data_IF_073334197137
#
_entry.id   IF_073334197137
#
_cell.length_a   1.000
_cell.length_b   1.000
_cell.length_c   1.000
_cell.angle_alpha   90.00
_cell.angle_beta   90.00
_cell.angle_gamma   90.00
#
_symmetry.space_group_name_H-M   'P 1'
#
loop_
_entity.id
_entity.type
_entity.pdbx_description
1 polymer ?
#
# COMPACT_ATOMS: atom_id res chain seq x y z
N UNK A 1 -19.29 15.17 1.98
CA UNK A 1 -18.34 14.17 2.08
C UNK A 1 -18.74 12.87 1.05
N UNK A 2 -17.47 12.08 0.99
CA UNK A 2 -17.71 11.07 0.21
C UNK A 2 -17.97 9.90 1.04
N UNK A 3 -19.10 9.41 0.62
CA UNK A 3 -19.77 8.76 1.33
C UNK A 3 -20.10 6.96 0.65
N UNK A 4 -18.63 6.78 -0.16
CA UNK A 4 -18.68 5.41 -0.79
C UNK A 4 -18.56 4.29 0.46
N UNK A 5 -19.37 3.19 0.30
CA UNK A 5 -19.75 2.81 1.29
C UNK A 5 -20.39 2.30 2.24
N UNK A 6 -21.21 3.85 3.01
CA UNK A 6 -22.32 4.38 3.83
C UNK A 6 -23.90 3.73 3.00
N UNK A 7 -24.54 3.77 3.90
CA UNK A 7 -26.12 3.30 3.53
C UNK A 7 -26.48 4.35 2.67
N UNK A 8 -25.55 5.45 3.10
CA UNK A 8 -26.47 7.01 2.12
C UNK A 8 -26.39 6.56 0.74
N UNK A 9 -25.37 5.74 0.27
CA UNK A 9 -24.97 5.38 -1.20
C UNK A 9 -25.13 4.15 -1.73
N UNK A 10 -25.65 3.28 -0.66
CA UNK A 10 -26.43 1.73 -0.69
C UNK A 10 -27.85 2.14 -1.88
N UNK A 11 -28.26 1.41 -2.67
CA UNK A 11 -29.39 1.50 -3.61
C UNK A 11 -30.53 0.48 -3.17
N UNK A 12 -29.90 -0.33 -2.32
CA UNK A 12 -30.96 -1.05 -2.37
C UNK A 12 -31.57 -1.28 -0.63
N UNK A 13 -31.96 -0.19 -0.54
CA UNK A 13 -32.59 0.70 0.90
C UNK A 13 -33.40 1.71 0.67
N UNK A 14 -34.66 1.74 1.72
CA UNK A 14 -35.96 3.08 1.35
C UNK A 14 -34.70 4.45 1.23
N UNK A 15 -35.41 5.13 0.37
CA UNK A 15 -34.99 6.82 0.58
C UNK A 15 -35.02 7.95 1.60
N UNK A 16 -35.71 7.02 2.34
CA UNK A 16 -36.26 7.77 3.84
C UNK A 16 -35.07 7.65 4.77
N UNK A 17 -34.11 5.76 5.01
CA UNK A 17 -33.31 6.04 5.85
C UNK A 17 -31.75 6.87 4.80
N UNK A 18 -31.93 6.52 3.48
CA UNK A 18 -30.38 7.33 3.11
C UNK A 18 -30.49 9.09 3.13
N UNK A 19 -31.56 9.38 3.16
CA UNK A 19 -31.69 10.81 3.49
C UNK A 19 -31.50 10.86 4.89
N UNK A 20 -32.14 10.15 6.09
CA UNK A 20 -32.44 10.60 7.33
C UNK A 20 -30.85 10.68 7.96
N UNK A 21 -29.73 9.07 7.80
CA UNK A 21 -28.53 9.43 7.65
C UNK A 21 -27.59 10.20 7.12
N UNK A 22 -27.91 10.86 5.83
CA UNK A 22 -27.02 11.85 5.08
C UNK A 22 -27.09 12.97 6.37
N UNK A 23 -28.46 13.62 6.32
CA UNK A 23 -28.95 14.65 7.35
C UNK A 23 -28.27 14.58 8.76
N UNK A 24 -28.80 13.18 9.35
CA UNK A 24 -27.63 12.85 10.67
C UNK A 24 -25.74 13.25 10.73
N UNK A 25 -25.27 12.62 9.98
CA UNK A 25 -24.05 12.66 9.22
C UNK A 25 -23.64 14.33 9.13
N UNK A 26 -23.69 14.93 8.47
CA UNK A 26 -24.19 16.06 7.98
C UNK A 26 -24.17 17.25 9.40
N UNK A 27 -25.38 16.95 10.18
CA UNK A 27 -25.57 17.20 11.46
C UNK A 27 -24.50 17.50 12.44
N UNK A 28 -23.97 16.07 12.61
CA UNK A 28 -22.98 14.96 13.11
C UNK A 28 -21.16 16.06 13.41
N UNK A 29 -20.89 15.44 11.59
CA UNK A 29 -19.63 15.50 11.50
C UNK A 29 -19.34 17.27 10.25
N UNK A 30 -20.26 18.16 10.02
CA UNK A 30 -20.09 19.16 9.55
C UNK A 30 -20.56 20.26 10.34
N UNK A 31 -21.68 20.36 11.19
CA UNK A 31 -22.41 21.17 11.51
C UNK A 31 -21.86 21.09 13.69
N UNK A 32 -21.47 19.87 13.64
CA UNK A 32 -20.90 19.55 14.99
C UNK A 32 -22.09 19.50 16.20
N UNK A 33 -23.30 19.16 15.61
CA UNK A 33 -24.64 19.53 16.18
C UNK A 33 -25.06 17.77 16.70
N UNK A 34 -24.48 17.20 17.57
CA UNK A 34 -24.93 15.81 17.79
C UNK A 34 -26.50 15.44 18.30
N UNK A 35 -26.89 16.79 19.47
CA UNK A 35 -28.29 17.13 20.34
C UNK A 35 -29.20 17.29 18.46
N UNK A 36 -28.72 17.71 17.86
CA UNK A 36 -29.94 18.20 16.93
C UNK A 36 -29.76 17.14 15.74
N UNK A 37 -28.69 16.03 15.66
CA UNK A 37 -28.74 15.10 14.73
C UNK A 37 -29.69 14.21 15.07
N UNK A 38 -29.94 13.73 17.20
CA UNK A 38 -30.49 13.28 17.70
C UNK A 38 -31.64 13.53 17.73
N UNK A 39 -32.48 14.50 17.81
CA UNK A 39 -33.49 15.34 17.74
C UNK A 39 -34.13 15.27 16.17
N UNK A 40 -33.37 15.40 15.03
CA UNK A 40 -34.06 15.08 13.69
C UNK A 40 -34.18 13.52 13.67
N UNK A 41 -33.38 12.60 14.21
CA UNK A 41 -33.62 11.18 14.14
C UNK A 41 -35.16 10.78 14.57
N UNK A 42 -34.93 11.15 15.94
CA UNK A 42 -36.62 11.23 16.79
C UNK A 42 -37.68 11.53 16.08
N UNK A 43 -37.53 13.30 15.38
CA UNK A 43 -38.94 13.81 14.78
C UNK A 43 -39.07 12.72 13.18
N UNK A 44 -37.95 12.52 12.80
CA UNK A 44 -38.32 11.24 11.44
C UNK A 44 -39.08 10.34 11.62
N UNK A 45 -38.51 9.19 12.90
CA UNK A 45 -39.23 8.48 13.55
C UNK A 45 -40.81 8.73 14.07
N UNK A 46 -40.81 10.02 14.29
CA UNK A 46 -42.39 10.26 15.12
C UNK A 46 -43.17 10.58 13.83
N UNK A 47 -42.65 11.05 13.16
CA UNK A 47 -43.29 11.37 11.63
C UNK A 47 -43.61 10.22 10.66
N UNK A 48 -42.85 9.39 10.72
CA UNK A 48 -43.15 7.73 10.33
C UNK A 48 -44.08 7.21 10.69
N UNK A 49 -44.44 7.18 12.45
CA UNK A 49 -45.53 6.47 13.62
C UNK A 49 -46.32 7.29 13.26
N UNK A 50 -46.92 8.21 13.28
CA UNK A 50 -47.47 9.08 12.95
C UNK A 50 -48.76 9.13 11.56
N UNK A 51 -47.84 8.78 10.47
CA UNK A 51 -48.14 8.46 9.19
C UNK A 51 -48.07 9.65 8.30
N UNK A 52 -47.46 10.71 8.61
CA UNK A 52 -47.05 11.74 7.85
C UNK A 52 -45.50 11.54 6.83
N UNK A 53 -45.42 10.30 6.81
CA UNK A 53 -44.36 10.38 5.17
C UNK A 53 -44.87 9.61 4.22
N UNK A 54 -44.81 9.75 3.08
CA UNK A 54 -45.01 9.96 2.11
C UNK A 54 -44.35 8.59 1.69
N UNK A 55 -45.37 7.38 1.14
CA UNK A 55 -45.02 5.91 1.36
C UNK A 55 -43.58 5.83 -0.16
N UNK A 56 -43.89 6.56 -0.75
CA UNK A 56 -43.12 7.20 -2.02
C UNK A 56 -41.13 7.08 -1.32
N UNK A 57 -41.41 7.43 -0.08
CA UNK A 57 -39.51 7.44 0.71
C UNK A 57 -39.22 5.79 1.60
N UNK A 58 -40.68 5.22 1.59
CA UNK A 58 -40.53 3.81 1.32
C UNK A 58 -40.06 2.88 0.84
N UNK A 59 -40.20 3.34 -0.58
CA UNK A 59 -39.83 2.37 -1.61
C UNK A 59 -38.41 1.85 -1.63
N UNK A 60 -38.46 0.48 -1.48
CA UNK A 60 -37.15 -0.23 -1.64
C UNK A 60 -36.62 -1.23 -2.93
N UNK A 61 -35.85 -0.81 -3.69
CA UNK A 61 -35.54 -1.03 -5.02
C UNK A 61 -34.41 -1.95 -5.36
N UNK A 62 -34.51 -3.24 -5.61
CA UNK A 62 -33.52 -4.07 -5.14
C UNK A 62 -33.68 -4.87 -6.86
N UNK A 63 -32.30 -5.44 -7.36
CA UNK A 63 -32.39 -5.77 -8.33
C UNK A 63 -32.72 -7.24 -8.42
N UNK A 64 -33.38 -7.56 -9.38
CA UNK A 64 -33.59 -9.02 -9.87
C UNK A 64 -32.24 -10.05 -10.44
N UNK A 65 -31.02 -10.20 -9.75
CA UNK A 65 -29.62 -10.52 -9.99
C UNK A 65 -30.30 -11.84 -10.84
N UNK A 66 -30.81 -12.97 -9.47
CA UNK A 66 -30.89 -14.41 -9.78
C UNK A 66 -32.62 -14.90 -9.24
N UNK A 67 -33.21 -15.85 -9.72
CA UNK A 67 -34.41 -16.31 -8.96
C UNK A 67 -34.64 -17.25 -8.19
N UNK A 68 -33.29 -17.88 -7.86
CA UNK A 68 -32.68 -18.99 -6.77
C UNK A 68 -31.94 -18.57 -5.67
N UNK A 69 -32.51 -18.37 -4.74
CA UNK A 69 -31.66 -17.69 -3.26
C UNK A 69 -32.08 -18.63 -2.10
N UNK A 70 -30.79 -19.74 -1.44
CA UNK A 70 -30.87 -20.23 -0.34
C UNK A 70 -31.65 -19.84 0.72
N UNK A 71 -32.44 -18.17 1.01
CA UNK A 71 -33.20 -17.37 1.84
C UNK A 71 -34.48 -17.07 0.85
N UNK A 72 -35.62 -17.30 1.07
CA UNK A 72 -36.76 -16.25 0.25
C UNK A 72 -36.22 -14.72 0.68
N UNK A 73 -36.16 -14.23 -0.59
CA UNK A 73 -36.35 -13.04 -0.86
C UNK A 73 -37.49 -11.99 -1.28
N UNK A 74 -37.66 -10.91 -0.67
CA UNK A 74 -39.24 -10.15 -0.78
C UNK A 74 -39.19 -9.70 -2.50
N UNK A 75 -37.86 -9.10 -3.05
CA UNK A 75 -38.59 -8.92 -4.54
C UNK A 75 -38.50 -9.85 -5.73
N UNK A 76 -37.60 -11.49 -4.85
CA UNK A 76 -38.17 -12.51 -6.08
C UNK A 76 -39.48 -12.91 -5.92
N UNK A 77 -39.80 -13.04 -4.74
CA UNK A 77 -41.55 -13.57 -4.48
C UNK A 77 -42.38 -12.69 -5.32
N UNK A 78 -41.93 -11.22 -4.69
CA UNK A 78 -42.65 -9.97 -5.73
C UNK A 78 -42.66 -10.47 -7.29
N UNK A 79 -41.45 -10.15 -7.67
CA UNK A 79 -41.41 -10.97 -9.36
C UNK A 79 -42.35 -12.48 -9.73
N UNK A 80 -42.19 -13.22 -9.05
CA UNK A 80 -43.00 -14.30 -9.28
C UNK A 80 -44.43 -14.22 -9.01
N UNK A 81 -44.85 -13.58 -7.52
CA UNK A 81 -46.28 -13.27 -8.01
C UNK A 81 -46.85 -12.47 -9.08
N UNK A 82 -45.93 -11.35 -9.83
CA UNK A 82 -46.28 -10.83 -10.70
C UNK A 82 -46.71 -11.30 -11.90
N UNK A 83 -45.51 -12.12 -11.97
CA UNK A 83 -45.48 -13.21 -13.35
C UNK A 83 -46.50 -14.26 -13.44
N UNK A 84 -47.21 -14.66 -11.98
CA UNK A 84 -48.41 -15.09 -12.31
C UNK A 84 -49.86 -14.75 -12.32
N UNK A 85 -49.49 -13.33 -12.01
CA UNK A 85 -50.94 -12.07 -12.37
C UNK A 85 -51.04 -11.73 -13.86
N UNK A 86 -49.51 -11.69 -14.31
CA UNK A 86 -49.47 -11.17 -15.77
C UNK A 86 -47.96 -11.49 -16.23
N UNK A 87 -48.14 -12.46 -17.13
CA UNK A 87 -46.71 -12.90 -17.63
C UNK A 87 -45.74 -11.39 -18.03
N UNK A 88 -46.60 -10.55 -19.05
CA UNK A 88 -46.11 -9.66 -20.08
C UNK A 88 -45.55 -8.23 -19.04
N UNK A 89 -46.13 -8.13 -17.96
CA UNK A 89 -45.91 -6.76 -17.08
C UNK A 89 -44.48 -7.19 -15.65
N UNK A 90 -44.40 -8.46 -15.85
CA UNK A 90 -43.59 -9.23 -15.25
C UNK A 90 -41.77 -8.81 -15.20
N UNK A 91 -40.92 -8.31 -14.10
CA UNK A 91 -39.84 -8.03 -13.97
C UNK A 91 -38.73 -9.57 -14.62
N UNK A 92 -37.97 -8.75 -15.89
CA UNK A 92 -37.19 -9.96 -16.10
C UNK A 92 -35.43 -9.59 -15.15
N UNK A 93 -34.73 -10.87 -15.64
CA UNK A 93 -33.37 -10.66 -14.87
C UNK A 93 -32.70 -9.38 -15.19
N UNK A 94 -32.28 -8.64 -14.47
CA UNK A 94 -31.21 -7.08 -14.10
C UNK A 94 -32.27 -6.19 -14.16
N UNK A 95 -33.83 -6.28 -14.19
CA UNK A 95 -34.60 -5.03 -13.70
C UNK A 95 -34.77 -5.10 -11.95
N UNK A 96 -34.80 -3.85 -11.91
CA UNK A 96 -35.04 -2.77 -10.62
C UNK A 96 -36.58 -3.12 -10.04
N UNK A 97 -36.86 -3.95 -9.18
CA UNK A 97 -38.04 -4.67 -8.61
C UNK A 97 -38.27 -3.36 -7.56
N UNK A 98 -39.05 -2.52 -7.81
CA UNK A 98 -39.60 -1.56 -6.76
C UNK A 98 -40.53 -2.34 -5.39
N UNK A 99 -40.68 -2.09 -3.88
CA UNK A 99 -41.43 -3.16 -3.20
C UNK A 99 -41.56 -2.12 -2.18
N UNK A 100 -42.14 -2.31 -1.25
CA UNK A 100 -42.53 -2.01 0.42
C UNK A 100 -43.54 -3.18 0.83
N UNK A 101 -42.72 -3.05 2.22
CA UNK A 101 -42.83 -3.87 3.67
C UNK A 101 -44.48 -3.42 4.30
N UNK A 102 -45.60 -4.14 3.99
CA UNK A 102 -46.47 -3.58 4.72
C UNK A 102 -46.82 -4.57 5.85
N UNK A 103 -46.37 -5.36 6.11
CA UNK A 103 -46.17 -6.41 7.52
C UNK A 103 -44.92 -7.25 7.25
N UNK A 104 -44.26 -7.26 8.96
CA UNK A 104 -43.62 -8.22 9.19
C UNK A 104 -43.87 -9.92 8.76
N UNK A 105 -42.85 -10.57 8.43
CA UNK A 105 -43.67 -11.90 8.55
C UNK A 105 -43.74 -12.69 10.08
N UNK A 106 -44.33 -13.83 10.10
CA UNK A 106 -44.61 -14.56 11.90
C UNK A 106 -42.93 -14.48 12.36
N UNK A 107 -42.21 -13.81 13.07
CA UNK A 107 -40.86 -14.17 13.59
C UNK A 107 -40.53 -13.14 13.50
N UNK A 108 -40.98 -11.68 12.68
CA UNK A 108 -39.86 -10.38 12.56
C UNK A 108 -40.37 -9.62 13.95
N UNK A 109 -38.86 -9.11 14.25
CA UNK A 109 -39.13 -8.50 15.57
C UNK A 109 -39.84 -7.15 15.43
N UNK A 110 -40.92 -6.85 15.08
CA UNK A 110 -41.58 -5.75 15.17
C UNK A 110 -42.49 -5.10 16.29
N UNK A 111 -42.24 -5.91 17.15
CA UNK A 111 -42.29 -5.60 18.92
C UNK A 111 -41.14 -5.88 19.43
N UNK A 112 -40.27 -5.45 19.83
CA UNK A 112 -39.13 -5.47 20.43
C UNK A 112 -39.53 -4.94 22.06
N UNK A 113 -38.91 -5.65 23.03
CA UNK A 113 -39.00 -5.32 24.05
C UNK A 113 -37.91 -3.81 24.44
N UNK A 114 -38.65 -3.10 25.52
CA UNK A 114 -37.47 -2.34 26.11
C UNK A 114 -35.59 -3.16 26.22
N UNK A 115 -35.70 -4.31 26.58
CA UNK A 115 -34.71 -4.89 26.90
C UNK A 115 -34.09 -5.64 25.72
N UNK A 116 -34.91 -6.06 24.55
CA UNK A 116 -34.44 -6.25 23.27
C UNK A 116 -33.85 -5.29 22.39
N UNK A 117 -33.99 -4.13 22.37
CA UNK A 117 -33.63 -2.48 21.92
C UNK A 117 -32.54 -2.20 23.17
N UNK A 118 -32.07 -2.31 24.21
CA UNK A 118 -31.44 -1.92 24.92
C UNK A 118 -29.66 -3.39 24.53
N UNK A 119 -30.06 -4.43 24.31
CA UNK A 119 -29.19 -5.47 23.64
C UNK A 119 -28.60 -5.07 22.44
N UNK A 120 -29.43 -4.80 21.77
CA UNK A 120 -29.45 -4.23 20.25
C UNK A 120 -28.69 -2.56 20.28
N UNK A 121 -28.58 -2.27 21.47
CA UNK A 121 -27.80 -0.66 21.67
C UNK A 121 -26.34 -0.68 22.07
N UNK A 122 -26.23 -1.78 22.90
CA UNK A 122 -25.00 -2.48 23.39
C UNK A 122 -24.08 -2.81 22.46
N UNK A 123 -24.85 -3.89 21.80
CA UNK A 123 -24.06 -3.99 20.43
C UNK A 123 -23.99 -3.12 18.95
N UNK A 124 -24.73 -2.36 18.77
CA UNK A 124 -24.42 -0.87 17.87
C UNK A 124 -23.40 -0.18 18.74
N UNK A 125 -23.42 0.11 20.38
CA UNK A 125 -22.39 0.81 20.89
C UNK A 125 -20.97 0.17 20.66
N UNK A 126 -20.80 -1.20 20.88
CA UNK A 126 -19.17 -1.98 20.82
C UNK A 126 -19.08 -1.72 19.21
N UNK A 127 -20.32 -1.90 18.33
CA UNK A 127 -19.23 -1.79 16.75
C UNK A 127 -19.41 -0.57 16.88
N UNK A 128 -20.09 0.83 17.40
CA UNK A 128 -18.81 2.15 17.15
C UNK A 128 -17.75 2.45 18.12
N UNK A 129 -17.61 1.75 18.77
CA UNK A 129 -15.74 1.90 20.03
C UNK A 129 -14.84 0.88 19.18
N UNK A 130 -15.19 -0.03 18.65
CA UNK A 130 -14.33 -1.18 18.04
C UNK A 130 -13.57 -0.04 16.85
N UNK A 131 -13.82 0.49 15.87
CA UNK A 131 -12.73 1.14 15.25
C UNK A 131 -12.02 2.12 15.72
N UNK A 132 -12.61 2.75 17.23
CA UNK A 132 -11.85 3.98 18.07
C UNK A 132 -10.66 3.33 18.59
N UNK A 133 -10.65 1.83 18.92
CA UNK A 133 -10.11 1.02 19.92
C UNK A 133 -8.96 0.70 18.72
N UNK A 134 -9.65 0.46 16.94
CA UNK A 134 -8.42 -0.11 16.45
C UNK A 134 -7.73 1.34 15.39
N UNK A 135 -7.95 2.27 15.81
CA UNK A 135 -7.53 3.55 15.40
C UNK A 135 -6.43 3.72 16.56
N UNK A 136 -6.14 3.40 17.56
CA UNK A 136 -5.42 3.89 18.86
C UNK A 136 -4.63 2.91 18.81
N UNK A 137 -5.07 1.66 19.01
CA UNK A 137 -4.05 0.18 18.64
C UNK A 137 -2.88 -0.30 17.53
N UNK A 138 -3.63 0.22 16.34
CA UNK A 138 -2.82 0.55 14.69
C UNK A 138 -2.20 1.82 15.12
N UNK A 139 -2.34 2.81 15.73
CA UNK A 139 -1.43 4.07 16.07
C UNK A 139 -1.80 4.95 14.36
N UNK A 140 -2.85 4.45 14.17
CA UNK A 140 -3.58 5.21 12.50
C UNK A 140 -2.77 6.22 12.02
N UNK A 141 -3.25 7.15 13.17
CA UNK A 141 -3.32 8.87 13.39
C UNK A 141 -1.76 9.88 13.55
N UNK A 142 -1.58 8.97 14.14
CA UNK A 142 0.13 8.84 14.03
C UNK A 142 1.01 8.47 12.84
N UNK A 143 1.02 7.58 12.63
CA UNK A 143 1.81 6.98 11.43
C UNK A 143 1.44 7.42 10.10
N UNK A 144 0.28 8.66 10.12
CA UNK A 144 -0.47 9.40 9.12
C UNK A 144 0.17 10.89 9.08
N UNK A 145 -0.12 11.48 10.26
CA UNK A 145 0.87 12.27 10.42
C UNK A 145 2.25 12.21 10.06
N UNK A 146 3.21 11.41 10.79
CA UNK A 146 4.66 11.06 10.05
C UNK A 146 4.86 10.75 8.57
N UNK A 147 3.94 10.08 8.09
CA UNK A 147 3.93 10.34 6.53
C UNK A 147 3.97 11.16 5.84
N UNK A 148 2.93 12.09 6.30
CA UNK A 148 2.74 13.41 5.85
C UNK A 148 4.00 14.48 5.93
N UNK A 149 4.20 14.20 7.09
CA UNK A 149 4.94 14.58 7.51
C UNK A 149 6.68 14.63 7.06
N UNK A 150 7.31 13.38 6.60
CA UNK A 150 8.09 12.76 5.70
C UNK A 150 8.21 13.51 4.27
N UNK A 151 6.76 13.07 4.29
CA UNK A 151 6.35 12.70 2.44
C UNK A 151 6.03 14.71 1.99
N UNK A 152 5.44 15.20 2.72
CA UNK A 152 5.28 16.98 2.88
C UNK A 152 4.08 16.60 1.62
N UNK A 153 2.76 16.20 2.10
CA UNK A 153 1.35 15.72 1.10
C UNK A 153 0.45 15.83 2.94
N UNK A 154 -0.78 16.30 2.00
CA UNK A 154 -1.65 16.23 2.87
C UNK A 154 -2.22 14.92 3.74
N UNK A 155 -3.00 14.89 5.11
CA UNK A 155 -3.51 13.86 5.65
C UNK A 155 -4.92 13.48 4.49
N UNK A 156 -5.78 14.40 3.84
CA UNK A 156 -6.42 13.55 2.82
C UNK A 156 -5.81 13.15 1.64
N UNK A 157 -4.93 13.28 1.13
CA UNK A 157 -3.69 12.84 -0.14
C UNK A 157 -3.51 10.84 0.87
N UNK A 158 -3.32 10.93 1.86
CA UNK A 158 -2.31 9.87 2.24
C UNK A 158 -3.80 8.64 2.03
N UNK A 159 -5.03 9.24 2.28
CA UNK A 159 -6.40 8.10 2.55
C UNK A 159 -6.66 8.10 1.38
N UNK A 160 -6.68 9.15 0.04
CA UNK A 160 -7.31 9.00 -1.19
C UNK A 160 -6.60 8.56 -2.32
N UNK A 161 -5.46 8.78 -2.26
CA UNK A 161 -4.23 8.33 -3.05
C UNK A 161 -3.02 7.35 -2.95
N UNK A 162 -2.24 7.16 -4.04
CA UNK A 162 -1.65 5.77 -3.70
C UNK A 162 0.10 6.69 -3.66
N UNK A 163 1.42 5.59 -3.67
CA UNK A 163 2.51 6.27 -3.76
C UNK A 163 3.12 7.40 -4.32
N UNK A 164 2.68 6.90 -5.35
CA UNK A 164 3.30 8.37 -6.40
C UNK A 164 2.98 9.76 -6.49
N UNK A 165 2.24 10.37 -5.54
CA UNK A 165 1.86 11.64 -5.06
C UNK A 165 2.87 12.06 -4.29
N UNK A 166 3.52 10.82 -2.86
CA UNK A 166 4.58 11.15 -2.23
C UNK A 166 6.05 11.52 -2.47
N UNK A 167 6.08 10.53 -3.70
CA UNK A 167 7.63 10.53 -4.42
C UNK A 167 7.34 11.62 -5.20
N UNK A 168 6.42 11.67 -5.80
CA UNK A 168 6.13 13.47 -6.75
C UNK A 168 6.23 14.87 -5.89
N UNK A 169 5.99 14.49 -4.80
CA UNK A 169 5.78 16.22 -3.64
C UNK A 169 7.29 16.03 -3.39
N UNK A 170 7.83 15.45 -2.86
CA UNK A 170 9.29 15.14 -2.46
C UNK A 170 10.34 15.62 -3.40
N UNK A 171 10.03 15.38 -5.10
CA UNK A 171 10.86 15.34 -6.31
C UNK A 171 10.33 16.70 -6.64
N UNK A 172 9.60 17.60 -6.43
CA UNK A 172 9.30 18.68 -7.24
C UNK A 172 9.57 20.36 -5.82
N UNK A 173 10.01 19.51 -4.15
CA UNK A 173 10.53 20.09 -3.30
C UNK A 173 12.09 19.83 -3.71
N UNK A 174 12.55 19.22 -4.17
CA UNK A 174 13.91 19.39 -4.43
C UNK A 174 14.30 19.84 -5.88
N UNK A 175 13.11 19.52 -7.27
CA UNK A 175 13.60 20.42 -8.19
C UNK A 175 13.69 21.67 -7.90
N UNK A 176 12.75 22.86 -7.25
CA UNK A 176 12.63 23.82 -6.90
C UNK A 176 13.94 24.39 -6.39
N UNK A 177 14.51 23.65 -5.29
CA UNK A 177 15.55 24.31 -4.33
C UNK A 177 16.87 24.11 -5.69
N UNK A 178 16.75 23.08 -6.35
CA UNK A 178 18.26 23.16 -7.89
C UNK A 178 18.02 23.76 -8.93
N UNK A 179 16.56 24.67 -8.90
CA UNK A 179 15.81 25.41 -10.51
C UNK A 179 15.97 24.27 -11.63
N UNK A 180 14.99 23.09 -11.09
CA UNK A 180 14.83 22.36 -12.11
C UNK A 180 13.45 22.25 -12.69
N UNK A 181 13.21 22.03 -13.73
CA UNK A 181 11.69 21.97 -14.27
C UNK A 181 11.00 20.85 -14.43
N UNK A 182 9.83 19.86 -14.19
CA UNK A 182 9.68 18.57 -14.59
C UNK A 182 8.56 18.55 -15.61
N UNK A 183 9.24 18.20 -16.81
CA UNK A 183 7.96 18.25 -17.65
C UNK A 183 7.31 17.34 -17.65
N UNK A 184 6.28 17.93 -18.03
CA UNK A 184 4.47 17.01 -18.16
C UNK A 184 4.53 15.70 -19.68
N UNK A 185 4.49 14.47 -18.89
CA UNK A 185 4.50 13.30 -19.45
C UNK A 185 2.65 12.94 -19.53
N UNK A 186 2.73 13.22 -20.92
CA UNK A 186 0.96 12.49 -21.70
C UNK A 186 1.65 11.33 -21.47
N UNK A 187 1.17 10.18 -20.76
CA UNK A 187 1.89 9.12 -21.13
C UNK A 187 1.01 8.52 -21.84
N UNK A 188 1.80 7.16 -23.42
CA UNK A 188 0.83 6.06 -23.50
C UNK A 188 1.13 5.15 -23.25
N UNK A 189 0.03 3.61 -23.05
CA UNK A 189 0.02 3.32 -22.67
C UNK A 189 1.36 2.24 -23.59
N UNK A 190 2.87 1.99 -22.93
CA UNK A 190 3.36 1.52 -23.35
C UNK A 190 3.26 -0.40 -23.30
N UNK A 191 3.66 -1.37 -23.61
CA UNK A 191 3.41 -2.47 -23.12
C UNK A 191 4.78 -3.55 -22.95
N UNK A 192 5.91 -2.53 -23.00
CA UNK A 192 6.85 -2.83 -22.43
C UNK A 192 7.24 -3.41 -21.08
N UNK A 193 6.99 -4.01 -20.60
CA UNK A 193 7.57 -4.76 -19.76
C UNK A 193 9.10 -5.28 -19.86
N UNK A 194 9.75 -4.40 -18.57
CA UNK A 194 11.02 -4.78 -18.35
C UNK A 194 11.59 -5.88 -17.30
N UNK A 195 12.71 -6.80 -17.54
CA UNK A 195 13.14 -7.70 -16.61
C UNK A 195 12.94 -7.35 -15.02
N UNK A 196 12.16 -8.08 -14.28
CA UNK A 196 12.14 -7.67 -12.78
C UNK A 196 13.48 -8.29 -11.89
N UNK A 197 13.34 -8.68 -10.82
CA UNK A 197 13.59 -9.19 -9.89
C UNK A 197 14.36 -10.63 -10.55
N UNK A 198 15.64 -11.44 -10.33
CA UNK A 198 15.91 -12.98 -9.84
C UNK A 198 15.87 -13.61 -8.93
N UNK A 199 15.27 -14.36 -8.58
CA UNK A 199 14.73 -16.02 -7.62
C UNK A 199 16.11 -16.78 -8.31
N UNK A 200 17.06 -17.00 -7.72
CA UNK A 200 18.46 -17.91 -7.77
C UNK A 200 17.34 -19.68 -7.61
N UNK A 201 17.80 -20.31 -8.11
CA UNK A 201 16.64 -21.82 -8.19
C UNK A 201 17.02 -22.34 -7.31
N UNK A 202 15.82 -22.74 -6.67
CA UNK A 202 15.70 -23.52 -5.08
C UNK A 202 16.47 -24.52 -5.58
N UNK A 203 17.42 -25.02 -4.40
CA UNK A 203 17.78 -26.68 -4.15
C UNK A 203 16.72 -26.73 -3.59
N UNK A 204 15.69 -27.63 -3.72
CA UNK A 204 14.42 -27.83 -2.86
C UNK A 204 15.21 -29.13 -2.20
N UNK A 205 14.43 -29.26 -0.87
CA UNK A 205 14.77 -30.52 0.13
C UNK A 205 13.81 -29.82 1.50
N UNK A 206 14.14 -31.14 2.39
CA UNK A 206 14.08 -30.45 3.95
C UNK A 206 15.62 -30.20 4.42
N UNK A 207 16.05 -29.56 5.15
CA UNK A 207 17.49 -28.90 5.46
C UNK A 207 17.30 -28.89 6.86
N UNK A 208 17.84 -30.11 7.81
CA UNK A 208 17.97 -30.19 8.93
C UNK A 208 18.83 -29.42 9.68
N UNK A 209 20.11 -28.59 8.95
CA UNK A 209 20.96 -28.21 9.48
C UNK A 209 20.89 -27.04 9.53
N UNK A 210 21.52 -25.88 10.08
CA UNK A 210 21.44 -24.22 9.98
C UNK A 210 21.74 -23.72 8.45
N UNK A 211 20.53 -23.10 8.23
CA UNK A 211 20.92 -22.23 7.17
C UNK A 211 21.24 -20.91 7.49
N UNK A 212 22.11 -19.75 6.98
CA UNK A 212 21.95 -18.34 7.21
C UNK A 212 21.56 -17.60 6.36
N UNK A 213 20.57 -16.56 6.28
CA UNK A 213 20.00 -15.71 5.72
C UNK A 213 20.98 -14.54 5.04
N UNK A 214 21.32 -13.73 4.20
CA UNK A 214 21.89 -12.82 4.07
C UNK A 214 20.88 -11.71 3.15
N UNK A 215 21.13 -10.74 3.95
CA UNK A 215 20.16 -9.75 3.49
C UNK A 215 20.81 -8.47 2.88
N UNK A 216 20.28 -7.92 1.73
CA UNK A 216 21.09 -6.12 1.66
C UNK A 216 19.71 -5.57 2.33
N UNK A 217 20.77 -4.52 2.96
CA UNK A 217 19.54 -3.37 3.66
C UNK A 217 19.42 -2.18 2.31
N UNK A 218 18.20 -2.40 2.34
CA UNK A 218 17.55 -1.43 1.46
C UNK A 218 18.50 -1.23 -0.27
N UNK A 219 18.50 -2.67 -0.54
CA UNK A 219 19.05 -2.81 -1.86
C UNK A 219 18.52 -1.61 -2.91
N UNK A 220 17.90 -1.67 -3.38
CA UNK A 220 17.42 -0.67 -4.76
C UNK A 220 17.91 0.66 -4.37
N UNK A 221 17.26 1.35 -3.58
CA UNK A 221 17.74 2.61 -2.83
C UNK A 221 19.56 2.89 -3.07
N UNK A 222 20.17 1.66 -2.61
CA UNK A 222 21.51 1.83 -2.36
C UNK A 222 22.28 1.39 -3.96
N UNK A 223 21.27 0.84 -4.43
CA UNK A 223 22.45 0.98 -5.93
C UNK A 223 21.68 2.25 -6.67
N UNK A 224 20.56 3.14 -6.78
CA UNK A 224 20.39 3.87 -7.44
C UNK A 224 21.50 5.12 -6.46
N UNK A 225 21.59 5.29 -5.46
CA UNK A 225 22.64 6.35 -4.34
C UNK A 225 24.44 5.69 -5.38
N UNK A 226 24.69 4.21 -5.15
CA UNK A 226 26.18 4.13 -5.53
C UNK A 226 26.38 4.11 -6.89
N UNK A 227 25.47 3.88 -7.85
CA UNK A 227 25.83 5.09 -9.57
C UNK A 227 24.69 5.79 -9.84
N UNK A 228 24.47 6.71 -9.26
CA UNK A 228 23.85 7.76 -9.17
C UNK A 228 23.05 8.06 -10.15
N UNK A 229 22.33 6.69 -10.15
CA UNK A 229 21.22 7.02 -11.29
C UNK A 229 19.58 7.99 -10.96
N UNK A 230 19.72 8.41 -11.94
CA UNK A 230 18.74 9.48 -11.94
C UNK A 230 18.26 10.37 -12.87
N UNK A 231 17.21 10.54 -13.41
CA UNK A 231 16.65 11.16 -14.14
C UNK A 231 17.49 12.85 -14.88
N UNK A 232 18.29 13.06 -14.23
CA UNK A 232 19.16 14.38 -14.24
C UNK A 232 20.86 14.12 -14.34
N UNK A 233 20.72 12.54 -14.53
CA UNK A 233 21.83 12.04 -15.09
C UNK A 233 21.87 11.10 -15.98
N UNK A 234 21.13 10.64 -16.43
CA UNK A 234 20.29 9.79 -17.55
C UNK A 234 20.94 10.72 -19.00
N UNK A 235 22.24 9.93 -19.75
CA UNK A 235 22.54 10.00 -21.13
C UNK A 235 21.98 9.41 -22.10
N UNK A 236 21.74 9.90 -23.07
CA UNK A 236 21.77 9.13 -24.79
C UNK A 236 23.15 9.02 -25.25
N UNK A 237 23.41 8.49 -26.02
CA UNK A 237 24.51 8.63 -27.01
C UNK A 237 24.84 9.80 -27.86
N UNK A 238 23.47 10.18 -28.04
CA UNK A 238 23.69 11.51 -28.67
C UNK A 238 24.04 12.88 -27.93
N UNK A 239 23.51 12.70 -26.53
CA UNK A 239 24.24 13.44 -25.63
C UNK A 239 25.41 13.69 -25.33
N UNK A 240 26.04 12.37 -25.07
CA UNK A 240 27.55 12.18 -25.05
C UNK A 240 28.18 12.85 -26.18
N UNK A 241 28.27 12.71 -27.62
CA UNK A 241 28.84 13.62 -28.55
C UNK A 241 28.70 14.75 -28.27
N UNK A 242 27.34 15.33 -28.03
CA UNK A 242 27.20 17.13 -27.99
C UNK A 242 27.95 17.50 -26.94
N UNK A 243 27.95 16.42 -25.69
CA UNK A 243 29.22 17.28 -24.83
C UNK A 243 30.08 16.80 -24.39
N UNK A 244 31.18 16.27 -25.40
CA UNK A 244 32.47 15.59 -25.78
C UNK A 244 32.81 14.56 -24.60
N UNK A 245 31.63 13.91 -23.95
CA UNK A 245 32.16 13.70 -22.40
C UNK A 245 32.95 12.30 -22.56
N UNK A 246 34.05 12.16 -21.88
CA UNK A 246 35.23 11.32 -21.81
C UNK A 246 34.73 10.07 -20.85
N UNK A 247 35.18 8.79 -21.20
CA UNK A 247 34.25 7.41 -20.79
C UNK A 247 34.49 7.55 -19.47
N UNK A 248 35.37 8.06 -18.61
CA UNK A 248 35.86 8.40 -17.47
C UNK A 248 34.83 9.04 -16.23
N UNK A 249 34.27 9.80 -17.09
CA UNK A 249 32.79 10.75 -16.64
C UNK A 249 31.57 10.53 -16.68
N UNK A 250 30.99 9.38 -17.41
CA UNK A 250 30.31 8.68 -17.19
C UNK A 250 30.33 7.13 -16.99
N UNK A 251 28.95 6.49 -16.37
CA UNK A 251 29.08 4.67 -16.31
C UNK A 251 28.07 3.76 -17.09
N UNK A 252 28.42 3.47 -17.52
CA UNK A 252 27.42 2.34 -18.34
C UNK A 252 26.94 0.70 -17.47
N UNK A 253 25.82 0.79 -17.33
CA UNK A 253 24.93 0.05 -16.32
C UNK A 253 24.94 -1.86 -17.32
N UNK A 254 24.84 -2.67 -16.33
CA UNK A 254 24.27 -3.65 -16.94
C UNK A 254 23.06 -4.24 -18.69
N UNK A 255 22.54 -3.29 -18.63
CA UNK A 255 21.38 -3.14 -19.77
C UNK A 255 22.30 -2.31 -20.66
N UNK A 256 23.08 -1.90 -20.42
CA UNK A 256 23.40 -0.83 -21.86
C UNK A 256 23.44 0.47 -21.51
N UNK A 257 22.39 1.11 -20.41
CA UNK A 257 22.00 2.42 -20.28
C UNK A 257 23.98 3.30 -19.88
N UNK A 258 23.31 4.53 -20.13
CA UNK A 258 24.24 5.32 -19.27
C UNK A 258 24.19 6.81 -18.59
N UNK A 259 24.68 7.17 -17.63
CA UNK A 259 25.05 7.90 -16.35
C UNK A 259 25.93 8.92 -15.76
N UNK A 260 25.62 9.88 -16.16
CA UNK A 260 26.88 10.33 -15.71
C UNK A 260 27.62 10.30 -14.13
N UNK A 261 28.67 10.59 -13.55
CA UNK A 261 29.06 10.02 -12.68
C UNK A 261 28.84 11.28 -11.47
N UNK A 262 28.45 10.99 -10.38
CA UNK A 262 28.41 11.91 -9.29
C UNK A 262 29.44 12.99 -9.10
N UNK A 263 30.87 12.70 -9.43
CA UNK A 263 31.69 13.69 -9.60
C UNK A 263 31.51 15.09 -10.31
N UNK A 264 30.79 14.80 -11.36
CA UNK A 264 30.45 16.29 -12.29
C UNK A 264 28.98 16.70 -11.86
N UNK A 265 27.90 15.93 -11.28
CA UNK A 265 26.82 15.80 -11.37
C UNK A 265 25.99 14.76 -10.16
N UNK A 266 25.59 15.09 -8.95
CA UNK A 266 24.86 14.33 -8.66
C UNK A 266 23.44 14.16 -8.42
N UNK A 267 22.57 13.30 -8.67
CA UNK A 267 21.43 13.59 -8.85
C UNK A 267 20.62 13.55 -7.83
N UNK A 268 19.60 13.94 -8.34
CA UNK A 268 18.45 14.51 -7.52
C UNK A 268 17.44 12.92 -6.83
N UNK A 269 17.54 11.94 -7.42
CA UNK A 269 17.22 10.86 -6.86
C UNK A 269 17.98 10.56 -5.79
N UNK A 270 19.50 10.26 -5.85
CA UNK A 270 20.25 10.12 -5.26
C UNK A 270 20.24 11.08 -3.82
N UNK A 271 19.78 11.81 -4.22
CA UNK A 271 19.97 13.31 -2.69
C UNK A 271 18.72 12.63 -1.90
N UNK A 272 17.82 12.86 -2.70
CA UNK A 272 16.33 12.04 -2.02
C UNK A 272 16.09 11.21 -1.25
N UNK A 273 17.24 9.76 -1.85
CA UNK A 273 17.21 8.55 -1.03
C UNK A 273 18.00 8.51 -0.10
N UNK A 274 18.90 9.42 -0.29
CA UNK A 274 20.01 9.84 1.03
C UNK A 274 19.55 10.44 2.62
N UNK A 275 18.28 11.51 2.21
CA UNK A 275 18.19 12.36 2.93
C UNK A 275 16.90 11.40 3.82
N UNK A 276 16.31 9.99 3.07
CA UNK A 276 15.54 9.66 3.78
C UNK A 276 15.94 8.66 4.55
N UNK A 277 16.91 8.22 4.06
CA UNK A 277 17.61 7.05 4.27
C UNK A 277 18.80 7.52 5.50
N UNK A 278 19.26 8.46 5.95
CA UNK A 278 19.64 9.01 6.92
C UNK A 278 18.56 9.39 7.96
N UNK A 279 17.45 9.94 7.19
CA UNK A 279 16.48 10.66 8.60
C UNK A 279 15.98 9.29 9.05
N UNK A 280 15.75 7.75 8.49
CA UNK A 280 15.37 6.79 8.87
C UNK A 280 16.55 6.14 10.29
N UNK A 281 17.85 5.91 9.74
CA UNK A 281 18.94 6.01 10.66
C UNK A 281 18.47 6.48 12.02
N UNK A 282 18.20 7.98 11.68
CA UNK A 282 18.22 8.95 13.17
C UNK A 282 17.08 8.46 14.05
N UNK A 283 16.29 8.19 13.10
CA UNK A 283 14.33 7.91 13.52
C UNK A 283 14.35 6.26 14.59
N UNK A 284 15.60 4.92 13.70
CA UNK A 284 15.34 4.07 14.92
C UNK A 284 16.78 4.18 15.66
N UNK A 285 17.99 5.10 15.47
CA UNK A 285 18.58 5.38 16.67
C UNK A 285 17.80 6.31 17.79
N UNK A 286 17.04 7.31 17.37
CA UNK A 286 15.89 7.75 18.32
C UNK A 286 14.98 6.76 19.30
N UNK A 287 15.10 5.91 18.68
CA UNK A 287 13.95 4.90 19.24
C UNK A 287 14.45 4.20 20.10
N UNK A 288 15.80 4.27 19.81
CA UNK A 288 16.66 2.65 21.09
C UNK A 288 16.58 3.51 21.93
N UNK A 289 17.13 4.44 22.12
CA UNK A 289 17.05 5.80 23.27
C UNK A 289 16.09 5.95 24.50
N UNK A 290 14.77 6.41 23.38
CA UNK A 290 13.58 6.63 23.76
C UNK A 290 13.36 5.44 25.03
N UNK A 291 12.56 5.68 25.80
CA UNK A 291 11.83 5.54 27.23
C UNK A 291 10.26 5.39 27.35
N UNK A 292 9.78 6.49 26.76
CA UNK A 292 8.88 6.55 26.87
C UNK A 292 7.86 6.32 25.83
N UNK A 293 6.67 5.22 25.89
CA UNK A 293 5.99 4.32 25.06
C UNK A 293 5.18 4.64 23.89
N UNK A 294 4.75 6.09 23.92
CA UNK A 294 4.14 6.92 22.95
C UNK A 294 4.84 7.65 21.93
N UNK A 295 6.16 7.93 22.33
CA UNK A 295 7.05 8.51 21.58
C UNK A 295 7.69 7.44 21.24
N UNK A 296 8.12 6.25 21.16
CA UNK A 296 8.42 4.93 20.81
C UNK A 296 7.69 4.36 19.81
N UNK A 297 6.39 4.59 19.73
CA UNK A 297 5.50 4.22 18.91
C UNK A 297 5.31 5.83 17.75
N UNK A 298 5.34 6.51 18.29
CA UNK A 298 5.75 7.53 16.61
C UNK A 298 6.85 7.72 16.37
N UNK A 299 8.26 7.24 17.03
CA UNK A 299 9.30 6.81 16.49
C UNK A 299 9.51 5.95 15.42
N UNK A 300 8.81 5.11 15.76
CA UNK A 300 8.48 3.93 15.07
C UNK A 300 7.58 3.81 13.75
N UNK A 301 6.61 4.67 14.07
CA UNK A 301 5.85 5.61 12.38
C UNK A 301 6.55 6.02 11.45
N UNK A 302 7.64 6.59 12.49
CA UNK A 302 8.47 7.58 11.59
C UNK A 302 9.36 6.82 10.82
N UNK A 303 9.90 5.80 11.50
CA UNK A 303 10.99 4.97 10.33
C UNK A 303 10.21 3.99 9.41
N UNK A 304 9.16 3.75 10.06
CA UNK A 304 8.30 2.57 8.94
C UNK A 304 8.10 4.22 7.63
N UNK A 305 7.72 5.11 7.83
CA UNK A 305 7.34 6.06 7.08
C UNK A 305 8.35 6.32 6.26
N UNK A 306 9.58 6.60 6.68
CA UNK A 306 10.55 6.70 5.80
C UNK A 306 11.16 5.39 5.17
N UNK A 307 10.69 4.14 5.30
CA UNK A 307 11.40 2.80 5.05
C UNK A 307 10.70 3.11 3.68
N UNK A 308 8.92 3.39 3.60
CA UNK A 308 8.23 2.68 2.43
C UNK A 308 7.97 4.01 1.50
N UNK A 309 8.59 5.24 1.73
CA UNK A 309 9.02 6.23 0.70
C UNK A 309 10.28 6.39 0.56
N UNK A 310 11.31 5.69 0.74
CA UNK A 310 11.91 5.21 0.18
C UNK A 310 12.22 3.62 -0.91
N UNK A 311 11.56 3.16 -0.23
CA UNK A 311 11.28 2.35 -1.40
C UNK A 311 10.73 2.28 -2.41
N UNK A 312 9.51 3.29 -2.21
CA UNK A 312 8.39 4.04 -3.34
C UNK A 312 9.49 4.67 -4.55
N UNK A 313 10.03 5.56 -4.24
CA UNK A 313 11.60 6.01 -5.14
C UNK A 313 11.16 5.36 -6.57
N UNK A 314 12.15 4.05 -6.20
CA UNK A 314 12.35 3.02 -7.90
C UNK A 314 10.90 2.91 -8.26
N UNK A 315 9.78 2.35 -7.49
CA UNK A 315 8.74 1.94 -7.81
C UNK A 315 8.48 3.13 -8.66
N UNK A 316 8.39 4.44 -8.57
CA UNK A 316 7.91 5.29 -9.27
C UNK A 316 9.15 6.13 -10.69
N UNK A 317 9.77 5.17 -10.78
CA UNK A 317 10.25 5.84 -11.83
C UNK A 317 10.00 4.46 -13.44
N UNK A 318 9.51 3.30 -12.32
CA UNK A 318 9.15 1.88 -13.22
C UNK A 318 7.56 2.11 -13.56
N UNK A 319 6.86 3.18 -12.83
CA UNK A 319 5.33 2.87 -13.32
C UNK A 319 5.20 3.45 -14.69
N UNK A 320 4.86 2.97 -15.58
CA UNK A 320 4.53 2.74 -16.97
C UNK A 320 2.95 4.09 -17.04
N UNK A 321 1.99 3.58 -16.16
CA UNK A 321 0.74 4.41 -15.48
C UNK A 321 1.09 5.53 -14.46
N UNK A 322 2.17 6.55 -14.57
CA UNK A 322 2.58 7.46 -13.98
C UNK A 322 2.33 8.64 -14.57
N UNK A 323 3.24 9.40 -13.95
CA UNK A 323 3.52 10.76 -14.38
C UNK A 323 4.85 10.72 -14.65
N UNK A 324 5.55 10.31 -14.25
CA UNK A 324 7.38 10.13 -14.69
C UNK A 324 8.19 9.14 -14.80
N UNK A 325 7.20 7.95 -16.04
CA UNK A 325 8.38 7.09 -15.91
C UNK A 325 9.61 6.93 -16.81
N UNK A 326 10.34 6.07 -16.32
CA UNK A 326 11.89 6.00 -17.22
C UNK A 326 12.29 4.51 -16.55
N UNK A 327 12.06 3.53 -17.98
CA UNK A 327 12.36 2.38 -17.56
C UNK A 327 13.88 1.79 -18.03
N UNK A 328 14.47 2.83 -18.34
CA UNK A 328 16.20 2.85 -18.11
C UNK A 328 16.63 3.21 -16.79
N UNK A 329 15.54 3.93 -15.51
CA UNK A 329 16.41 3.62 -14.54
C UNK A 329 16.01 2.50 -13.83
N UNK A 330 14.87 1.87 -13.92
CA UNK A 330 14.30 0.84 -13.17
C UNK A 330 14.82 -0.65 -14.35
N UNK A 331 14.97 -0.33 -14.80
CA UNK A 331 15.86 -1.76 -15.78
C UNK A 331 17.06 -1.83 -15.37
N UNK A 332 17.37 -0.52 -15.01
CA UNK A 332 19.47 -0.75 -14.69
C UNK A 332 19.35 -0.98 -13.14
N UNK A 333 18.73 -0.75 -12.29
CA UNK A 333 18.07 -0.80 -10.65
C UNK A 333 18.64 -2.10 -10.31
N UNK A 334 17.48 -2.59 -11.83
CA UNK A 334 16.90 -4.50 -11.74
C UNK A 334 18.08 -5.23 -11.90
N UNK A 335 18.71 -4.51 -13.07
CA UNK A 335 20.10 -5.33 -13.61
C UNK A 335 21.28 -5.02 -12.85
N UNK A 336 21.62 -4.24 -11.80
CA UNK A 336 22.13 -4.64 -10.80
C UNK A 336 22.25 -5.32 -9.78
N UNK A 337 21.09 -5.46 -9.58
CA UNK A 337 20.32 -5.92 -8.28
C UNK A 337 20.89 -7.33 -9.04
N UNK A 338 20.47 -8.15 -9.54
CA UNK A 338 21.15 -9.24 -10.48
C UNK A 338 22.37 -9.49 -10.29
N UNK A 339 23.23 -8.76 -10.87
CA UNK A 339 24.45 -9.04 -10.84
C UNK A 339 25.13 -9.24 -9.50
N UNK A 340 24.51 -8.27 -8.46
CA UNK A 340 25.04 -8.26 -7.63
C UNK A 340 24.68 -9.83 -6.73
N UNK A 341 23.43 -10.36 -6.74
CA UNK A 341 23.42 -11.67 -5.77
C UNK A 341 24.16 -12.60 -6.56
N UNK A 342 24.76 -12.84 -7.96
CA UNK A 342 25.22 -13.81 -8.79
C UNK A 342 26.59 -13.53 -8.47
N UNK A 343 27.41 -12.19 -8.07
CA UNK A 343 28.53 -12.63 -7.33
C UNK A 343 28.63 -12.78 -5.55
N UNK A 344 27.31 -12.41 -5.23
CA UNK A 344 27.63 -12.46 -3.90
C UNK A 344 27.25 -13.90 -3.59
N UNK A 345 26.51 -15.17 -4.82
CA UNK A 345 26.82 -16.51 -4.54
C UNK A 345 28.32 -16.84 -5.16
N UNK A 346 28.64 -16.54 -6.19
CA UNK A 346 30.02 -16.92 -6.57
C UNK A 346 31.07 -16.62 -5.22
N UNK A 347 30.94 -15.49 -5.13
CA UNK A 347 31.74 -15.13 -3.42
C UNK A 347 32.20 -16.21 -2.29
N UNK A 348 30.54 -16.42 -1.80
CA UNK A 348 30.42 -17.21 -0.63
C UNK A 348 30.83 -18.74 -1.51
N UNK A 349 30.34 -19.46 -2.36
CA UNK A 349 30.96 -20.75 -2.56
C UNK A 349 32.39 -20.79 -3.01
N UNK A 350 33.16 -19.84 -3.26
CA UNK A 350 34.59 -19.51 -3.23
C UNK A 350 35.11 -19.38 -2.45
N UNK A 351 34.38 -18.76 -1.24
CA UNK A 351 35.65 -17.79 -0.24
C UNK A 351 35.45 -19.04 1.21
N UNK A 352 33.98 -20.08 1.06
CA UNK A 352 33.94 -20.76 2.42
C UNK A 352 33.81 -21.88 1.45
N UNK A 353 35.15 -22.69 1.21
CA UNK A 353 35.01 -24.12 0.67
C UNK A 353 36.27 -24.78 1.58
N UNK A 354 36.13 -25.71 1.12
CA UNK A 354 37.71 -26.60 1.80
C UNK A 354 38.91 -26.62 1.20
N UNK A 355 39.05 -26.02 -0.03
CA UNK A 355 40.47 -25.85 -0.36
C UNK A 355 40.60 -24.66 0.26
N UNK A 356 40.37 -23.40 1.05
CA UNK A 356 40.41 -22.50 1.71
C UNK A 356 40.72 -22.51 3.07
N UNK A 357 40.58 -23.69 3.64
CA UNK A 357 40.64 -24.41 4.63
C UNK A 357 39.77 -24.15 5.46
N UNK A 358 38.13 -24.29 5.00
CA UNK A 358 36.85 -24.41 5.82
C UNK A 358 36.69 -26.36 5.58
N UNK A 359 36.12 -26.19 6.86
CA UNK A 359 35.79 -27.94 7.37
C UNK A 359 34.63 -28.43 6.19
N UNK A 360 33.72 -27.25 5.49
CA UNK A 360 33.14 -28.15 4.12
C UNK A 360 32.41 -26.47 3.10
N UNK A 361 32.60 -27.16 2.31
CA UNK A 361 32.17 -26.72 1.10
C UNK A 361 30.32 -25.78 1.14
N UNK A 362 30.14 -24.28 1.52
CA UNK A 362 29.41 -23.51 1.51
C UNK A 362 28.18 -23.82 -0.09
N UNK A 363 27.23 -23.24 0.33
CA UNK A 363 26.75 -23.84 -1.04
C UNK A 363 25.13 -22.66 -0.83
N UNK A 364 24.82 -21.80 -1.81
CA UNK A 364 23.31 -21.49 -1.91
C UNK A 364 22.74 -21.80 -2.35
N UNK A 365 21.70 -22.11 -0.98
CA UNK A 365 20.71 -23.26 -1.89
C UNK A 365 19.48 -22.39 -2.35
N UNK A 366 19.08 -21.19 -1.97
CA UNK A 366 18.43 -19.90 -2.29
C UNK A 366 18.50 -18.62 -2.43
N UNK A 367 18.05 -18.09 -2.97
CA UNK A 367 17.70 -16.37 -3.10
C UNK A 367 16.77 -15.70 -3.49
N UNK A 368 16.25 -14.72 -3.15
CA UNK A 368 15.14 -14.08 -3.68
C UNK A 368 15.31 -12.73 -3.63
N UNK A 369 16.02 -11.55 -4.71
CA UNK A 369 15.71 -10.31 -4.79
C UNK A 369 16.95 -9.64 -4.09
N UNK A 370 17.04 -9.55 -3.01
CA UNK A 370 17.76 -9.00 -2.13
C UNK A 370 18.24 -10.06 -1.11
N UNK A 371 18.16 -11.24 -1.41
CA UNK A 371 18.63 -12.32 0.13
C UNK A 371 19.52 -13.65 -0.62
N UNK A 372 20.26 -14.10 0.05
CA UNK A 372 20.61 -15.24 -0.17
C UNK A 372 20.56 -16.37 0.65
N UNK A 373 20.36 -17.86 0.67
CA UNK A 373 20.28 -18.41 2.05
C UNK A 373 21.21 -19.27 1.73
N UNK A 374 22.58 -19.20 3.15
CA UNK A 374 23.44 -20.15 2.56
C UNK A 374 23.62 -21.35 3.53
N UNK A 375 23.91 -22.06 2.83
CA UNK A 375 24.07 -23.51 3.85
C UNK A 375 25.95 -23.93 3.99
N UNK A 376 26.58 -23.07 5.09
CA UNK A 376 27.75 -23.68 5.30
C UNK A 376 28.36 -24.80 5.59
N UNK A 377 27.55 -25.99 6.11
CA UNK A 377 27.67 -27.55 6.31
C UNK A 377 27.58 -27.63 7.96
N UNK A 378 28.29 -26.49 8.07
CA UNK A 378 28.18 -26.89 10.02
C UNK A 378 26.47 -27.46 10.68
N UNK A 379 26.85 -27.89 11.23
CA UNK A 379 25.57 -28.52 12.31
C UNK A 379 25.45 -27.43 13.50
N UNK A 380 26.35 -26.63 13.71
CA UNK A 380 26.30 -25.91 15.21
C UNK A 380 25.34 -25.00 14.75
N UNK A 381 24.20 -23.98 15.44
CA UNK A 381 23.62 -22.71 14.75
C UNK A 381 24.70 -21.41 15.70
N UNK A 382 25.62 -21.91 16.50
CA UNK A 382 26.76 -20.60 16.88
C UNK A 382 27.12 -19.88 15.88
N UNK A 383 27.75 -21.30 15.22
CA UNK A 383 29.27 -21.52 14.33
C UNK A 383 28.36 -20.99 12.83
N UNK A 384 27.30 -21.27 12.58
CA UNK A 384 26.66 -20.97 11.20
C UNK A 384 26.55 -19.13 11.36
N UNK A 385 25.88 -18.36 12.77
CA UNK A 385 25.39 -17.43 12.72
C UNK A 385 27.11 -16.31 12.61
N UNK A 386 28.07 -17.49 13.35
CA UNK A 386 29.39 -16.72 13.70
C UNK A 386 29.97 -16.22 11.54
N UNK A 387 30.15 -17.16 10.64
CA UNK A 387 30.13 -17.84 9.51
C UNK A 387 29.22 -16.24 8.76
N UNK A 388 27.76 -16.46 9.19
CA UNK A 388 26.95 -15.74 8.37
C UNK A 388 27.55 -14.14 8.89
N UNK A 389 27.74 -13.46 10.41
CA UNK A 389 28.24 -12.11 10.41
C UNK A 389 29.53 -12.07 10.07
N UNK A 390 30.44 -13.22 9.38
CA UNK A 390 31.61 -12.46 8.90
C UNK A 390 31.22 -12.24 7.48
N UNK A 391 30.89 -12.95 6.71
CA UNK A 391 30.64 -12.87 5.16
C UNK A 391 29.65 -11.03 5.47
N UNK A 392 28.79 -11.06 6.26
CA UNK A 392 27.83 -9.97 6.72
C UNK A 392 28.99 -8.63 6.17
N UNK A 393 29.97 -8.97 7.00
CA UNK A 393 31.27 -7.56 6.54
C UNK A 393 32.09 -7.37 5.19
N UNK A 394 31.75 -8.56 4.76
CA UNK A 394 32.50 -8.37 3.05
C UNK A 394 31.42 -7.72 2.15
N UNK A 395 30.25 -8.00 2.58
CA UNK A 395 28.80 -7.12 1.66
C UNK A 395 29.13 -5.90 1.65
N UNK A 396 29.81 -5.34 3.36
CA UNK A 396 29.80 -3.84 3.32
C UNK A 396 30.75 -3.45 2.11
N UNK A 397 31.48 -4.10 1.45
CA UNK A 397 32.44 -3.45 0.76
C UNK A 397 32.02 -3.14 -0.82
N UNK A 398 30.76 -3.76 -1.09
CA UNK A 398 30.07 -3.67 -1.92
C UNK A 398 28.93 -2.36 -1.83
N UNK A 399 29.19 -1.68 -1.08
CA UNK A 399 28.22 -0.23 -0.57
C UNK A 399 29.21 0.83 -0.11
#
# INVERSE_FOLDING_TARGET
MDCKGLETVRRDNSPLVANMINTCLQKLLINRDPDGAVTYAKQTISDLLCNKIDISQLVITKELAKTDYAAKQAHVELANKMKKRDAGTAPKLGDRVPYVIIQAGKGGHTAGTPQTRRRLAVYCLKDAYLPLRLLDKLMCLVNYMEMARVTGVSLGCLLTRGQQIKVMSQLLRKTRQKNFIIPTYHGGQGEDQFEGATVIEPKKGYYADPIATLDFSSLYPSIMMAHNLCYTTLLTPQTITKLELTPDQYSKTPCGNFFLKSSLRKGLLPEILENLLSARKQAKNDLKKETDEFKKKVLDGRQLALKISANSVYGFTGAQVGKLPCLEISSSVTAYGRTMIEQTKQEVEHKYCIANGYEHDAVVIYGDTDSVMVKFGTKELKEAMALGTRQKQFFKRFH
#
